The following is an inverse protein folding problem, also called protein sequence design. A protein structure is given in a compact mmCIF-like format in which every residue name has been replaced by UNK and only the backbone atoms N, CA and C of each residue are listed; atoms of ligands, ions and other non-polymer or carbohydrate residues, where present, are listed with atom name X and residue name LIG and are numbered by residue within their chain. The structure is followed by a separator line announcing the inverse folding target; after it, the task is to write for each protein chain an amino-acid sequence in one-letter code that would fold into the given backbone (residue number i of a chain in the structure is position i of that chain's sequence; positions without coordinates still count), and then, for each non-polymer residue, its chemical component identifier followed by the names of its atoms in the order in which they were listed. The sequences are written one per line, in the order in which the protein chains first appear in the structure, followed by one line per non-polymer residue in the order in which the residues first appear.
data_IF_723875387837
#
_entry.id   IF_723875387837
#
_cell.length_a   1.000
_cell.length_b   1.000
_cell.length_c   1.000
_cell.angle_alpha   90.00
_cell.angle_beta   90.00
_cell.angle_gamma   90.00
#
_symmetry.space_group_name_H-M   'P 1'
#
loop_
_entity.id
_entity.type
_entity.pdbx_description
1 polymer ?
#
# COMPACT_ATOMS: atom_id res chain seq x y z
N UNK A 1 15.93 -18.93 -19.46
CA UNK A 1 14.38 -18.90 -19.28
C UNK A 1 14.31 -18.05 -17.68
N UNK A 2 13.53 -17.31 -17.68
CA UNK A 2 12.85 -16.12 -16.52
C UNK A 2 12.82 -17.19 -15.64
N UNK A 3 13.26 -17.19 -14.41
CA UNK A 3 12.72 -18.02 -13.26
C UNK A 3 11.43 -17.18 -12.74
N UNK A 4 10.25 -17.91 -12.63
CA UNK A 4 9.23 -17.96 -12.46
C UNK A 4 9.07 -17.62 -11.23
N UNK A 5 8.26 -16.07 -10.72
CA UNK A 5 8.11 -16.07 -9.72
C UNK A 5 7.26 -17.45 -8.47
N UNK A 6 8.13 -17.52 -7.84
CA UNK A 6 7.05 -18.37 -6.57
C UNK A 6 6.21 -17.49 -5.41
N UNK A 7 4.89 -17.96 -5.95
CA UNK A 7 4.05 -16.77 -5.11
C UNK A 7 3.33 -17.25 -3.71
N UNK A 8 3.96 -16.70 -2.56
CA UNK A 8 3.23 -17.54 -1.58
C UNK A 8 1.88 -17.52 -1.32
N UNK A 9 0.83 -16.69 -1.71
CA UNK A 9 -0.38 -16.72 -1.64
C UNK A 9 -0.95 -15.91 -0.77
N UNK A 10 0.05 -15.47 0.73
CA UNK A 10 -0.08 -15.04 2.04
C UNK A 10 -0.22 -13.27 1.34
N UNK A 11 -0.17 -12.82 0.07
CA UNK A 11 -0.67 -11.55 -0.05
C UNK A 11 -2.25 -10.88 0.71
N UNK A 12 -1.86 -9.57 1.46
CA UNK A 12 -2.73 -9.27 2.15
C UNK A 12 -3.63 -8.50 1.33
N UNK A 13 -4.77 -8.60 1.22
CA UNK A 13 -5.71 -7.71 0.56
C UNK A 13 -6.16 -6.37 0.70
N UNK A 14 -5.94 -5.34 0.20
CA UNK A 14 -6.54 -3.84 0.35
C UNK A 14 -7.29 -3.76 1.50
N UNK A 15 -8.56 -4.56 1.11
CA UNK A 15 -9.63 -4.50 1.76
C UNK A 15 -9.32 -5.19 3.27
N UNK A 16 -8.71 -6.18 3.33
CA UNK A 16 -8.21 -6.53 4.56
C UNK A 16 -7.58 -5.56 5.54
N UNK A 17 -6.78 -4.66 5.11
CA UNK A 17 -5.81 -4.06 5.90
C UNK A 17 -6.93 -2.75 6.22
N UNK A 18 -7.92 -2.68 5.74
CA UNK A 18 -8.57 -1.46 5.73
C UNK A 18 -9.22 -2.01 7.32
N UNK A 19 -9.87 -3.30 7.11
CA UNK A 19 -10.76 -3.75 8.26
C UNK A 19 -10.09 -4.05 9.18
N UNK A 20 -8.84 -3.99 9.16
CA UNK A 20 -8.01 -4.52 10.55
C UNK A 20 -7.43 -3.64 11.35
N UNK A 21 -7.04 -2.57 10.05
CA UNK A 21 -7.33 -1.01 11.04
C UNK A 21 -8.32 -0.15 12.02
N UNK A 22 -9.26 -0.56 11.18
CA UNK A 22 -10.87 -0.50 11.45
C UNK A 22 -11.36 -1.35 13.26
N UNK A 23 -10.64 -2.87 13.32
CA UNK A 23 -11.11 -2.84 14.53
C UNK A 23 -9.95 -3.01 15.49
N UNK A 24 -8.71 -2.41 15.04
CA UNK A 24 -7.93 -2.14 15.58
C UNK A 24 -7.80 -0.81 16.75
N UNK A 25 -8.52 0.30 15.50
CA UNK A 25 -8.89 1.56 16.20
C UNK A 25 -9.94 1.15 17.51
N UNK A 26 -11.11 0.65 16.87
CA UNK A 26 -12.02 -0.04 17.69
C UNK A 26 -11.65 -0.30 19.10
N UNK A 27 -10.47 -1.45 18.99
CA UNK A 27 -10.04 -1.93 20.10
C UNK A 27 -9.41 -1.00 21.20
N UNK A 28 -8.57 0.08 20.38
CA UNK A 28 -7.74 0.94 21.53
C UNK A 28 -9.04 1.80 21.62
N UNK A 29 -9.97 2.56 21.12
CA UNK A 29 -10.93 3.44 21.61
C UNK A 29 -11.85 2.74 23.01
N UNK A 30 -11.67 1.00 22.72
CA UNK A 30 -12.49 0.50 24.08
C UNK A 30 -11.58 0.10 25.34
N UNK A 31 -10.14 0.35 25.26
CA UNK A 31 -9.24 0.08 26.19
C UNK A 31 -8.78 1.23 26.35
N UNK A 32 -9.20 2.63 26.33
CA UNK A 32 -9.06 4.25 26.76
C UNK A 32 -10.00 4.35 26.93
N UNK A 33 -10.90 4.05 26.92
CA UNK A 33 -12.35 4.60 27.45
C UNK A 33 -12.59 3.93 28.58
N UNK A 34 -12.33 2.81 29.03
CA UNK A 34 -12.08 1.80 30.09
C UNK A 34 -10.69 1.77 31.02
N UNK A 35 -9.80 3.07 30.76
CA UNK A 35 -8.90 3.08 31.15
C UNK A 35 -8.62 2.86 33.10
N UNK A 36 -9.64 3.15 33.78
CA UNK A 36 -9.75 2.82 35.11
C UNK A 36 -10.20 1.12 35.25
N UNK A 37 -10.39 0.60 34.85
CA UNK A 37 -10.25 -0.73 34.91
C UNK A 37 -9.04 -1.77 34.28
N UNK A 38 -7.92 -0.90 34.06
CA UNK A 38 -6.61 -1.31 33.96
C UNK A 38 -5.36 -0.97 34.72
N UNK A 39 -5.13 -1.76 35.65
CA UNK A 39 -3.80 -1.67 36.73
C UNK A 39 -3.02 -0.79 36.28
N UNK A 40 -2.39 -1.01 34.78
CA UNK A 40 -0.92 -0.18 34.06
C UNK A 40 -1.53 1.35 33.68
N UNK A 41 -2.83 1.85 34.02
CA UNK A 41 -3.45 3.26 33.87
C UNK A 41 -3.37 3.87 35.32
N UNK A 42 -3.44 2.72 36.89
CA UNK A 42 -3.71 2.98 37.96
C UNK A 42 -3.14 4.50 38.62
N UNK A 43 -2.19 4.67 38.55
CA UNK A 43 -0.97 6.08 38.58
C UNK A 43 -0.97 7.14 38.05
N UNK A 44 -1.82 6.62 36.15
CA UNK A 44 -1.63 7.85 35.53
C UNK A 44 -2.87 9.01 35.62
N UNK A 45 -2.64 10.30 35.46
CA UNK A 45 -3.60 11.10 35.60
C UNK A 45 -4.78 11.11 34.04
N UNK A 46 -6.24 11.38 34.00
CA UNK A 46 -6.26 11.52 33.17
C UNK A 46 -5.40 12.49 31.64
N UNK A 47 -5.21 13.15 31.69
CA UNK A 47 -4.42 14.03 31.01
C UNK A 47 -3.31 13.04 30.59
N UNK A 48 -2.51 12.47 31.13
CA UNK A 48 -1.43 11.27 31.01
C UNK A 48 -2.23 10.17 29.85
N UNK A 49 -3.07 9.86 30.13
CA UNK A 49 -4.06 8.49 29.55
C UNK A 49 -4.07 9.11 28.02
N UNK A 50 -5.27 10.75 28.48
CA UNK A 50 -5.37 11.23 26.81
C UNK A 50 -4.01 11.14 26.05
N UNK A 51 -2.95 11.79 26.50
CA UNK A 51 -1.96 11.79 25.79
C UNK A 51 -1.11 10.78 24.97
N UNK A 52 -1.56 9.78 26.13
CA UNK A 52 -0.92 8.20 25.72
C UNK A 52 -1.88 7.76 24.20
N UNK A 53 -3.29 7.69 24.37
CA UNK A 53 -4.47 7.34 23.41
C UNK A 53 -4.04 8.13 22.10
N UNK A 54 -4.13 9.31 22.45
CA UNK A 54 -3.65 9.63 20.63
C UNK A 54 -2.22 9.93 20.52
N UNK A 55 -0.84 9.27 21.23
CA UNK A 55 -0.12 8.68 20.67
C UNK A 55 -0.13 7.06 19.90
N UNK A 56 -0.58 6.55 20.49
CA UNK A 56 -1.02 5.22 20.30
C UNK A 56 -2.03 5.43 18.71
N UNK A 57 -3.08 6.23 18.56
CA UNK A 57 -3.66 6.46 17.49
C UNK A 57 -3.17 6.91 16.40
N UNK A 58 -2.07 7.46 16.73
CA UNK A 58 -0.91 8.00 15.72
C UNK A 58 -0.45 6.85 15.05
N UNK A 59 0.19 6.24 15.86
CA UNK A 59 1.61 4.85 15.87
C UNK A 59 0.30 4.23 14.22
N UNK A 60 -0.54 3.72 15.17
CA UNK A 60 -1.66 2.70 14.64
C UNK A 60 -1.54 3.45 13.12
N UNK A 61 -2.17 4.55 12.87
CA UNK A 61 -1.97 5.02 11.73
C UNK A 61 -1.01 5.52 10.70
N UNK A 62 0.06 5.01 11.38
CA UNK A 62 1.19 4.77 10.75
C UNK A 62 1.72 3.50 10.11
N UNK A 63 1.02 2.70 11.20
CA UNK A 63 1.38 1.23 10.76
C UNK A 63 0.08 1.08 9.41
N UNK A 64 -0.77 1.24 9.75
CA UNK A 64 -1.78 0.89 8.67
C UNK A 64 -1.40 1.44 7.43
N UNK A 65 -0.65 2.84 7.21
CA UNK A 65 -0.42 3.05 5.93
C UNK A 65 0.68 2.57 5.37
N UNK A 66 1.54 2.43 6.81
CA UNK A 66 2.83 1.16 6.00
C UNK A 66 2.10 0.02 5.78
N UNK A 67 1.08 -0.48 6.13
CA UNK A 67 0.85 -2.11 5.48
C UNK A 67 -0.35 -2.56 4.32
N UNK A 68 -0.53 -0.72 4.21
CA UNK A 68 -1.81 -0.23 2.89
C UNK A 68 -0.56 -0.63 2.07
N UNK A 69 0.56 0.47 1.93
CA UNK A 69 1.67 0.66 1.04
C UNK A 69 2.67 -0.87 0.31
N UNK A 70 2.45 -1.89 1.59
CA UNK A 70 3.01 -3.06 0.91
C UNK A 70 2.22 -3.53 0.36
N UNK A 71 0.69 -4.05 0.52
CA UNK A 71 -0.32 -4.19 0.27
C UNK A 71 -0.17 -4.11 -1.28
N UNK A 72 -0.30 -2.92 -1.74
CA UNK A 72 -0.63 -2.54 -3.10
C UNK A 72 0.91 -2.11 -3.63
N UNK A 73 2.23 -2.41 -3.31
CA UNK A 73 3.30 -2.73 -3.81
C UNK A 73 3.09 -4.30 -4.73
N UNK A 74 2.55 -5.46 -3.58
CA UNK A 74 2.27 -6.30 -3.68
C UNK A 74 1.01 -7.03 -4.59
N UNK A 75 0.52 -6.17 -4.81
CA UNK A 75 -0.44 -6.50 -6.12
C UNK A 75 -0.05 -5.85 -7.59
N UNK A 76 0.58 -4.55 -7.16
CA UNK A 76 1.44 -4.15 -8.67
C UNK A 76 2.57 -4.95 -8.96
N UNK A 77 3.13 -5.87 -8.02
CA UNK A 77 4.05 -7.01 -8.47
C UNK A 77 3.40 -7.90 -9.23
N UNK A 78 2.15 -8.06 -8.56
CA UNK A 78 2.07 -9.41 -9.30
C UNK A 78 1.22 -8.92 -10.52
N UNK A 79 0.18 -8.27 -10.78
CA UNK A 79 -0.04 -7.49 -11.75
C UNK A 79 1.13 -7.55 -13.13
N UNK A 80 1.77 -6.94 -12.51
CA UNK A 80 3.34 -6.83 -13.50
C UNK A 80 3.77 -8.11 -14.03
N UNK A 81 3.86 -9.17 -13.36
CA UNK A 81 4.15 -10.87 -13.42
C UNK A 81 3.17 -11.00 -13.87
N UNK A 82 2.11 -11.26 -14.13
CA UNK A 82 0.80 -11.89 -14.78
C UNK A 82 0.95 -11.47 -16.39
N UNK A 83 0.72 -9.90 -16.38
CA UNK A 83 1.04 -9.60 -17.74
C UNK A 83 2.57 -9.91 -18.67
N UNK A 84 3.55 -10.49 -17.76
CA UNK A 84 4.53 -11.20 -18.75
C UNK A 84 4.06 -13.07 -18.32
N UNK A 85 4.13 -13.19 -17.63
CA UNK A 85 3.82 -14.88 -17.82
C UNK A 85 2.45 -15.32 -18.55
N UNK A 86 1.32 -14.65 -18.81
CA UNK A 86 0.11 -14.96 -19.35
C UNK A 86 -0.14 -13.60 -20.63
N UNK A 87 1.09 -12.84 -21.31
CA UNK A 87 1.24 -12.60 -22.17
C UNK A 87 0.30 -11.71 -22.96
N UNK A 88 -0.95 -10.75 -21.83
CA UNK A 88 -1.51 -9.87 -22.27
C UNK A 88 -0.88 -9.24 -23.32
N UNK A 89 -2.39 -8.94 -24.58
CA UNK A 89 -1.85 -8.00 -25.74
C UNK A 89 -1.80 -6.54 -25.56
N UNK A 90 -2.30 -6.19 -24.35
CA UNK A 90 -2.48 -4.76 -24.37
C UNK A 90 -1.19 -3.62 -23.95
N UNK A 91 -1.23 -2.37 -24.50
CA UNK A 91 0.32 -2.20 -24.88
C UNK A 91 1.41 -2.20 -23.20
N UNK A 92 0.57 -2.00 -21.87
CA UNK A 92 1.35 -2.09 -21.13
C UNK A 92 2.14 -3.54 -20.83
N UNK A 93 1.82 -4.50 -21.11
CA UNK A 93 1.76 -6.26 -20.97
C UNK A 93 2.77 -5.75 -22.17
N UNK A 94 2.82 -5.52 -23.45
CA UNK A 94 4.00 -5.49 -24.75
C UNK A 94 4.63 -4.88 -23.89
N UNK A 95 4.67 -3.49 -23.48
CA UNK A 95 5.92 -2.36 -22.86
C UNK A 95 6.73 -3.36 -22.03
N UNK A 96 6.15 -3.62 -20.79
CA UNK A 96 6.35 -4.62 -19.47
C UNK A 96 7.78 -6.08 -20.51
N UNK A 97 6.93 -6.75 -21.28
CA UNK A 97 7.92 -7.73 -21.93
C UNK A 97 9.06 -7.16 -22.37
N UNK A 98 8.56 -5.98 -23.37
CA UNK A 98 10.14 -5.47 -24.17
C UNK A 98 11.49 -4.81 -22.85
N UNK A 99 10.70 -4.25 -21.92
CA UNK A 99 11.68 -3.57 -21.26
C UNK A 99 12.23 -4.70 -20.00
N UNK A 100 11.51 -5.87 -19.79
CA UNK A 100 12.28 -6.82 -19.22
C UNK A 100 12.61 -8.21 -19.66
N UNK A 101 13.88 -7.81 -20.39
CA UNK A 101 14.56 -8.74 -21.03
C UNK A 101 15.89 -9.79 -20.15
N UNK A 102 16.48 -9.03 -18.99
CA UNK A 102 17.15 -9.74 -18.29
C UNK A 102 16.51 -10.34 -16.41
N UNK A 103 17.26 -11.40 -16.15
CA UNK A 103 16.68 -11.71 -14.87
C UNK A 103 17.01 -10.43 -13.73
N UNK A 104 16.62 -9.15 -13.69
CA UNK A 104 17.34 -8.35 -12.65
C UNK A 104 16.12 -8.10 -11.62
N UNK A 105 16.18 -7.64 -10.17
CA UNK A 105 15.50 -7.43 -9.38
C UNK A 105 14.46 -6.23 -9.69
N UNK A 106 12.96 -6.67 -10.12
CA UNK A 106 11.81 -5.35 -10.14
C UNK A 106 12.24 -4.43 -9.06
N UNK A 107 12.02 -2.89 -9.82
CA UNK A 107 11.68 -1.90 -9.06
C UNK A 107 10.52 -1.85 -9.06
N UNK A 108 9.32 -1.36 -8.24
CA UNK A 108 8.31 -0.91 -7.74
C UNK A 108 7.76 0.66 -8.50
N UNK A 109 9.43 1.62 -8.28
CA UNK A 109 8.84 2.65 -8.63
C UNK A 109 9.51 2.87 -10.24
N UNK A 110 11.01 2.22 -10.46
CA UNK A 110 11.03 2.59 -11.92
C UNK A 110 11.19 1.23 -12.68
N UNK A 111 10.54 0.37 -12.40
CA UNK A 111 10.31 -0.75 -13.48
C UNK A 111 8.58 -0.78 -13.79
N UNK A 112 7.95 -0.66 -12.48
CA UNK A 112 6.19 -0.89 -12.53
C UNK A 112 5.85 0.58 -12.56
N UNK A 113 5.54 1.27 -11.80
CA UNK A 113 4.76 3.00 -11.95
C UNK A 113 5.36 3.88 -13.15
N UNK A 114 6.99 3.69 -13.24
CA UNK A 114 7.08 4.44 -14.54
C UNK A 114 6.89 3.47 -16.04
N UNK A 115 6.35 2.68 -15.93
CA UNK A 115 5.42 2.11 -17.20
C UNK A 115 4.13 1.78 -17.16
N UNK A 116 3.77 2.20 -16.50
CA UNK A 116 2.08 2.90 -16.79
C UNK A 116 2.16 3.99 -16.82
N UNK A 117 3.03 5.05 -16.19
CA UNK A 117 3.10 6.42 -16.46
C UNK A 117 3.20 6.66 -17.93
N UNK A 118 4.29 5.77 -18.95
CA UNK A 118 5.25 5.79 -19.80
C UNK A 118 3.68 5.57 -20.76
N UNK A 119 3.07 4.11 -20.64
CA UNK A 119 1.93 3.50 -21.52
C UNK A 119 0.72 4.53 -21.44
N UNK A 120 0.11 4.83 -20.19
CA UNK A 120 -0.92 5.34 -19.76
C UNK A 120 -0.78 7.02 -19.01
N UNK A 121 -0.57 7.98 -19.52
CA UNK A 121 0.01 9.42 -19.37
C UNK A 121 -1.10 9.41 -18.08
N UNK A 122 -2.43 9.30 -18.10
CA UNK A 122 -3.55 10.19 -17.59
C UNK A 122 -3.29 9.02 -15.79
N UNK A 123 -2.71 8.18 -15.92
CA UNK A 123 -2.26 7.64 -14.43
C UNK A 123 -1.51 8.27 -13.78
N UNK A 124 -0.85 8.93 -13.80
CA UNK A 124 0.26 9.96 -13.82
C UNK A 124 -0.18 10.43 -12.64
N UNK A 125 -1.43 10.76 -12.14
CA UNK A 125 -1.89 11.65 -11.19
C UNK A 125 -2.21 10.89 -10.08
N UNK A 126 -2.20 9.62 -9.99
CA UNK A 126 -2.70 8.89 -9.03
C UNK A 126 -1.17 8.08 -8.21
N UNK A 127 -0.06 7.66 -9.29
CA UNK A 127 1.47 7.33 -8.68
C UNK A 127 2.24 8.43 -8.82
N UNK A 128 2.21 9.61 -8.91
CA UNK A 128 2.76 10.80 -8.14
C UNK A 128 2.47 11.07 -6.74
N UNK A 129 0.97 10.83 -6.66
CA UNK A 129 0.78 10.39 -5.20
C UNK A 129 1.43 9.53 -4.34
N UNK A 130 1.74 8.35 -4.77
CA UNK A 130 1.88 7.43 -4.23
C UNK A 130 3.34 7.39 -4.38
N UNK A 131 4.50 7.47 -4.93
CA UNK A 131 5.50 8.14 -4.63
C UNK A 131 6.42 8.64 -3.83
N UNK A 132 5.18 10.02 -3.10
CA UNK A 132 5.52 10.82 -1.99
C UNK A 132 5.68 9.95 -0.94
N UNK A 133 4.30 8.88 -0.66
CA UNK A 133 3.95 7.89 0.00
C UNK A 133 5.31 6.77 0.18
N UNK A 134 6.05 6.41 -0.54
CA UNK A 134 6.81 5.25 -0.82
C UNK A 134 7.98 5.80 -0.12
N UNK A 135 8.37 6.72 -0.23
CA UNK A 135 9.40 7.76 0.83
C UNK A 135 9.42 7.33 1.75
N UNK A 136 8.05 7.56 2.38
CA UNK A 136 7.16 7.52 3.99
C UNK A 136 7.50 6.20 4.23
N UNK A 137 6.82 5.51 3.37
CA UNK A 137 7.08 3.64 3.96
C UNK A 137 8.46 3.76 3.83
N UNK A 138 9.11 4.08 2.98
CA UNK A 138 10.79 3.50 2.99
C UNK A 138 11.46 4.08 4.31
N UNK A 139 10.73 4.94 4.90
CA UNK A 139 11.42 5.43 6.31
C UNK A 139 10.49 4.58 7.60
N UNK A 140 9.62 4.49 7.29
CA UNK A 140 8.71 4.00 8.44
C UNK A 140 9.45 2.21 8.49
N UNK A 141 9.94 1.61 7.27
CA UNK A 141 10.62 0.66 7.31
C UNK A 141 12.61 0.55 8.05
N UNK A 142 12.23 1.70 7.30
CA UNK A 142 14.12 1.46 8.15
C UNK A 142 14.09 2.25 9.29
N UNK A 143 13.05 2.12 10.32
CA UNK A 143 12.95 2.54 11.78
C UNK A 143 13.14 3.85 11.92
N UNK A 144 12.78 4.90 10.95
CA UNK A 144 12.53 6.67 11.06
C UNK A 144 13.72 7.11 12.22
N UNK A 145 15.00 6.97 11.40
CA UNK A 145 16.18 7.80 12.37
C UNK A 145 16.60 8.97 11.67
N UNK A 146 16.35 9.61 10.12
CA UNK A 146 16.53 10.60 9.63
C UNK A 146 14.80 11.35 10.04
N UNK A 147 14.84 13.07 9.66
CA UNK A 147 14.29 13.74 9.61
C UNK A 147 13.52 13.52 7.65
N UNK A 148 11.69 13.63 7.76
CA UNK A 148 11.33 13.59 6.78
C UNK A 148 10.11 14.48 6.85
N UNK A 149 10.11 15.15 5.64
CA UNK A 149 8.69 15.77 5.45
C UNK A 149 7.88 14.36 5.44
N UNK A 150 6.73 14.66 6.24
CA UNK A 150 5.85 13.69 6.43
C UNK A 150 4.43 14.05 5.38
N UNK A 151 3.98 13.20 4.73
CA UNK A 151 3.26 13.07 3.60
C UNK A 151 1.76 13.88 4.64
N UNK A 152 0.96 14.73 4.04
CA UNK A 152 -0.08 15.08 4.64
C UNK A 152 -1.31 14.44 3.81
N UNK A 153 -1.24 12.74 3.87
CA UNK A 153 -2.42 12.02 3.26
C UNK A 153 -2.64 11.23 4.28
N UNK A 154 -4.25 11.07 4.77
CA UNK A 154 -4.65 9.90 5.58
C UNK A 154 -4.63 8.73 5.16
N UNK A 155 -4.93 8.04 6.19
CA UNK A 155 -4.92 6.33 5.46
C UNK A 155 -6.32 6.27 4.92
N UNK A 156 -7.26 6.82 4.91
CA UNK A 156 -8.56 6.45 4.04
C UNK A 156 -8.35 7.74 2.66
N UNK A 157 -7.93 8.17 2.56
CA UNK A 157 -7.58 9.15 1.39
C UNK A 157 -5.89 7.79 0.31
N UNK A 158 -5.46 7.48 1.39
CA UNK A 158 -4.56 6.28 0.48
C UNK A 158 -4.99 5.28 0.36
N UNK A 159 -6.00 4.76 0.91
CA UNK A 159 -6.95 3.40 0.74
C UNK A 159 -8.00 3.81 -0.44
N UNK A 160 -8.99 4.75 -0.49
CA UNK A 160 -9.00 5.51 -1.64
C UNK A 160 -8.45 5.17 -3.45
N UNK A 161 -7.08 5.72 -3.35
CA UNK A 161 -6.55 6.03 -3.76
C UNK A 161 -5.98 4.45 -4.53
N UNK A 162 -5.49 3.73 -3.73
CA UNK A 162 -5.41 2.25 -3.52
C UNK A 162 -6.18 1.57 -4.46
N UNK A 163 -7.43 1.64 -4.48
CA UNK A 163 -8.38 0.87 -4.78
C UNK A 163 -8.70 1.60 -6.26
N UNK A 164 -8.93 3.07 -6.37
CA UNK A 164 -8.72 3.62 -7.43
C UNK A 164 -7.67 2.64 -8.58
N UNK A 165 -6.15 2.60 -8.54
CA UNK A 165 -4.85 2.17 -9.11
C UNK A 165 -5.71 0.62 -9.04
N UNK A 166 -5.86 -0.38 -7.96
CA UNK A 166 -6.38 -1.44 -8.72
C UNK A 166 -7.54 -1.90 -9.44
N UNK A 167 -8.85 -1.05 -9.07
CA UNK A 167 -9.34 -0.98 -10.62
C UNK A 167 -8.73 -0.58 -11.78
N UNK A 168 -8.08 0.24 -12.08
CA UNK A 168 -7.44 1.03 -12.96
C UNK A 168 -6.53 -0.52 -13.37
N UNK A 169 -5.92 -1.24 -12.75
CA UNK A 169 -5.30 -2.27 -13.19
C UNK A 169 -6.03 -3.22 -13.68
N UNK A 170 -7.56 -3.58 -13.30
CA UNK A 170 -8.20 -4.93 -13.93
C UNK A 170 -8.91 -4.33 -15.16
N UNK A 171 -9.39 -2.77 -15.49
CA UNK A 171 -10.00 -2.56 -16.77
C UNK A 171 -8.92 -2.34 -17.95
N UNK A 172 -7.52 -1.85 -17.46
CA UNK A 172 -6.58 -2.46 -18.28
C UNK A 172 -5.78 -3.86 -19.00
N UNK A 173 -6.38 -4.72 -18.80
CA UNK A 173 -5.99 -6.25 -18.84
C UNK A 173 -6.71 -6.35 -20.32
N UNK A 174 -5.91 -7.20 -21.56
CA UNK A 174 -6.87 -7.23 -22.46
C UNK A 174 -7.91 -8.14 -22.61
N UNK A 175 -7.73 -8.95 -21.45
CA UNK A 175 -8.91 -9.78 -21.12
C UNK A 175 -10.34 -9.02 -20.24
N UNK A 176 -10.00 -7.93 -19.97
CA UNK A 176 -10.97 -7.15 -19.31
C UNK A 176 -11.78 -6.60 -20.24
N UNK A 177 -12.13 -6.91 -21.59
CA UNK A 177 -13.42 -6.86 -22.18
C UNK A 177 -14.30 -7.47 -21.37
N UNK A 178 -15.04 -7.03 -20.92
CA UNK A 178 -16.35 -7.54 -20.69
C UNK A 178 -17.45 -7.48 -21.81
N UNK A 179 -17.44 -8.50 -21.73
CA UNK A 179 -18.72 -9.19 -22.91
C UNK A 179 -19.68 -8.95 -22.52
N UNK A 180 -20.08 -6.98 -23.24
CA UNK A 180 -21.31 -6.89 -22.94
C UNK A 180 -22.54 -7.71 -23.34
#
# INVERSE_FOLDING_TARGET
MAKRLSRSGDELPLSEVYLYKKDAEEGLNLLFSQAEHYERFALMSAKEIQRLSMQRASELELQAIFSLMTSLEALCQLDFHDRIEKRYKDPLSKHFRASYMQPKRISFESDIINGWETVYPETRRFFQKIKVVLRYRHWLAHGRYWLIDKPKISFEELYELAEIIQNTMYFMRSDGVVKS
#
